data_IF_100517264110
#
_entry.id   IF_100517264110
#
_cell.length_a   1.000
_cell.length_b   1.000
_cell.length_c   1.000
_cell.angle_alpha   90.00
_cell.angle_beta   90.00
_cell.angle_gamma   90.00
#
_symmetry.space_group_name_H-M   'P 1'
#
loop_
_entity.id
_entity.type
_entity.pdbx_description
1 polymer ?
#
# COMPACT_ATOMS: atom_id res chain seq x y z
N UNK A 1 -6.75 57.31 11.39
CA UNK A 1 -7.76 56.53 12.63
C UNK A 1 -7.57 56.88 13.72
N UNK A 2 -8.28 57.09 14.45
CA UNK A 2 -8.74 57.78 15.59
C UNK A 2 -9.29 57.11 16.66
N UNK A 3 -8.79 55.86 16.90
CA UNK A 3 -8.97 55.02 18.51
C UNK A 3 -9.11 55.88 19.82
N UNK A 4 -10.43 56.43 20.06
CA UNK A 4 -10.49 57.36 21.27
C UNK A 4 -10.87 56.24 22.19
N UNK A 5 -10.32 56.45 23.66
CA UNK A 5 -10.19 55.81 24.84
C UNK A 5 -11.66 55.85 25.22
N UNK A 6 -12.27 55.00 25.83
CA UNK A 6 -13.40 55.01 26.57
C UNK A 6 -13.28 55.59 27.80
N UNK A 7 -14.25 56.34 28.36
CA UNK A 7 -14.14 57.75 29.05
C UNK A 7 -13.98 56.98 30.73
N UNK A 8 -12.33 57.28 30.73
CA UNK A 8 -11.72 56.76 31.87
C UNK A 8 -10.49 55.88 31.81
N UNK A 9 -10.04 55.20 30.97
CA UNK A 9 -8.98 54.61 30.24
C UNK A 9 -8.30 55.64 29.31
N UNK A 10 -7.07 55.45 29.99
CA UNK A 10 -6.16 56.29 28.92
C UNK A 10 -5.36 55.48 28.58
N UNK A 11 -5.12 54.19 28.07
CA UNK A 11 -4.31 53.10 28.10
C UNK A 11 -5.37 52.20 26.74
N UNK A 12 -5.15 51.79 25.87
CA UNK A 12 -6.29 51.06 25.11
C UNK A 12 -5.61 49.53 25.15
N UNK A 13 -6.16 48.80 25.86
CA UNK A 13 -6.10 47.31 26.09
C UNK A 13 -5.84 46.45 24.63
N UNK A 14 -4.56 45.81 24.61
CA UNK A 14 -4.17 45.00 23.53
C UNK A 14 -5.84 44.83 22.35
N UNK A 15 -6.23 43.36 23.46
CA UNK A 15 -7.71 43.37 23.38
C UNK A 15 -8.42 44.28 22.17
N UNK A 16 -8.81 45.33 22.85
CA UNK A 16 -9.48 46.21 22.09
C UNK A 16 -8.98 46.91 21.02
N UNK A 17 -7.56 46.79 20.47
CA UNK A 17 -6.81 47.52 19.78
C UNK A 17 -7.00 46.27 18.63
N UNK A 18 -7.07 45.07 18.78
CA UNK A 18 -7.37 43.82 17.72
C UNK A 18 -8.25 43.71 17.09
N UNK A 19 -9.85 43.86 18.31
CA UNK A 19 -10.99 44.11 17.58
C UNK A 19 -11.30 45.12 17.06
N UNK A 20 -10.73 46.19 17.21
CA UNK A 20 -11.10 47.42 16.29
C UNK A 20 -10.49 47.14 14.77
N UNK A 21 -9.24 46.64 14.48
CA UNK A 21 -8.67 46.34 13.76
C UNK A 21 -9.26 44.84 13.21
N UNK A 22 -9.74 43.54 13.41
CA UNK A 22 -10.79 43.31 12.96
C UNK A 22 -11.84 43.50 12.63
N UNK A 23 -12.44 44.30 13.15
CA UNK A 23 -14.06 44.88 12.83
C UNK A 23 -13.27 45.77 10.91
N UNK A 24 -12.63 46.63 11.83
CA UNK A 24 -11.59 47.24 10.35
C UNK A 24 -11.45 46.81 9.07
N UNK A 25 -10.71 45.54 9.33
CA UNK A 25 -10.54 44.95 8.14
C UNK A 25 -11.45 43.72 7.71
N UNK A 26 -12.31 43.61 8.64
CA UNK A 26 -13.14 42.13 8.34
C UNK A 26 -14.34 42.89 7.31
N UNK A 27 -14.51 43.88 6.73
CA UNK A 27 -15.17 44.89 5.64
C UNK A 27 -14.35 44.51 4.46
N UNK A 28 -12.89 44.22 4.31
CA UNK A 28 -12.45 44.26 3.92
C UNK A 28 -11.81 42.08 2.95
N UNK A 29 -13.03 41.30 3.71
CA UNK A 29 -13.07 40.18 3.46
C UNK A 29 -13.80 40.17 2.07
N UNK A 30 -12.87 40.01 1.15
CA UNK A 30 -13.70 39.83 -0.11
C UNK A 30 -14.18 38.13 -0.13
N UNK A 31 -15.32 37.82 0.19
CA UNK A 31 -16.32 36.57 0.46
C UNK A 31 -16.10 35.97 -1.00
N UNK A 32 -16.19 36.79 -1.98
CA UNK A 32 -16.63 36.36 -3.56
C UNK A 32 -15.34 35.96 -3.95
N UNK A 33 -14.28 36.63 -3.37
CA UNK A 33 -12.55 35.73 -3.87
C UNK A 33 -12.33 34.77 -3.17
N UNK A 34 -12.98 34.72 -1.72
CA UNK A 34 -13.11 33.89 -0.86
C UNK A 34 -13.62 32.33 -1.71
N UNK A 35 -14.98 32.74 -1.97
CA UNK A 35 -15.48 31.70 -2.71
C UNK A 35 -14.96 31.16 -3.83
N UNK A 36 -14.38 31.85 -4.34
CA UNK A 36 -13.83 31.54 -5.94
C UNK A 36 -12.73 30.94 -5.69
N UNK A 37 -11.69 30.94 -4.70
CA UNK A 37 -10.42 30.01 -4.14
C UNK A 37 -11.39 28.55 -3.80
N UNK A 38 -11.85 29.04 -2.80
CA UNK A 38 -11.93 27.59 -2.14
C UNK A 38 -13.04 27.19 -3.61
N UNK A 39 -13.43 27.25 -4.62
CA UNK A 39 -14.60 26.60 -5.61
C UNK A 39 -13.15 26.15 -6.62
N UNK A 40 -12.33 26.72 -6.77
CA UNK A 40 -10.70 25.88 -7.51
C UNK A 40 -10.11 24.86 -6.94
N UNK A 41 -10.64 25.34 -5.35
CA UNK A 41 -9.32 23.71 -4.02
C UNK A 41 -9.79 22.68 -5.33
N UNK A 42 -8.81 21.64 -5.59
CA UNK A 42 -9.10 20.15 -5.75
C UNK A 42 -7.70 19.79 -5.45
N UNK A 43 -7.58 18.28 -5.14
CA UNK A 43 -6.40 17.28 -4.64
C UNK A 43 -5.54 17.59 -5.51
N UNK A 44 -4.53 18.35 -5.29
CA UNK A 44 -3.25 17.86 -6.22
C UNK A 44 -2.81 16.40 -6.57
N UNK A 45 -1.77 15.95 -7.77
CA UNK A 45 -1.95 14.91 -7.43
C UNK A 45 -0.43 14.78 -6.38
N UNK A 46 -1.09 13.28 -6.06
CA UNK A 46 0.23 12.73 -4.60
C UNK A 46 -0.03 13.43 -3.42
N UNK A 47 -0.93 14.71 -3.52
CA UNK A 47 -1.81 15.02 -2.30
C UNK A 47 -2.19 14.12 -1.74
N UNK A 48 -2.22 13.52 0.18
CA UNK A 48 -2.79 12.78 0.39
C UNK A 48 -4.26 13.38 0.99
N UNK A 49 -5.68 12.46 1.08
CA UNK A 49 -6.95 13.22 1.30
C UNK A 49 -6.91 14.15 2.37
N UNK A 50 -6.41 13.95 3.41
CA UNK A 50 -6.21 14.64 4.88
C UNK A 50 -5.58 16.10 4.44
N UNK A 51 -4.38 15.81 3.69
CA UNK A 51 -4.13 17.53 3.63
C UNK A 51 -4.67 18.16 2.65
N UNK A 52 -5.26 17.51 1.94
CA UNK A 52 -6.35 18.20 0.90
C UNK A 52 -7.61 18.89 1.77
N UNK A 53 -8.35 17.55 2.42
CA UNK A 53 -9.36 18.37 3.43
C UNK A 53 -9.28 19.46 4.16
N UNK A 54 -7.56 19.10 4.61
CA UNK A 54 -7.38 20.53 5.55
C UNK A 54 -7.34 22.10 5.12
N UNK A 55 -6.98 21.74 3.77
CA UNK A 55 -6.68 23.50 3.04
C UNK A 55 -8.52 23.64 2.90
N UNK A 56 -8.96 22.43 1.88
CA UNK A 56 -10.44 22.89 1.70
C UNK A 56 -10.89 23.74 3.14
N UNK A 57 -11.01 23.13 4.36
CA UNK A 57 -11.65 23.17 5.04
C UNK A 57 -11.54 24.87 6.11
N UNK A 58 -9.65 25.25 5.49
CA UNK A 58 -9.46 26.29 6.06
C UNK A 58 -9.70 27.33 4.94
N UNK A 59 -9.72 26.92 3.74
CA UNK A 59 -10.63 28.28 3.08
C UNK A 59 -12.02 28.52 3.19
N UNK A 60 -12.51 27.62 3.30
CA UNK A 60 -14.15 27.60 3.73
C UNK A 60 -14.12 28.90 4.51
N UNK A 61 -13.80 28.87 5.85
CA UNK A 61 -13.65 29.88 6.99
C UNK A 61 -13.80 31.27 6.48
N UNK A 62 -12.99 31.82 5.13
CA UNK A 62 -13.50 32.65 4.91
C UNK A 62 -14.24 32.79 3.90
N UNK A 63 -15.16 32.33 3.55
CA UNK A 63 -16.26 32.70 2.64
C UNK A 63 -17.42 32.70 2.92
N UNK A 64 -17.72 32.57 4.61
CA UNK A 64 -18.61 32.66 5.28
C UNK A 64 -20.25 31.91 4.60
N UNK A 65 -20.34 31.05 4.56
CA UNK A 65 -21.04 30.58 3.90
C UNK A 65 -22.26 29.95 5.22
N UNK A 66 -23.43 30.42 5.02
CA UNK A 66 -24.70 29.49 6.32
C UNK A 66 -24.64 28.59 6.07
N UNK A 67 -24.68 27.66 5.09
CA UNK A 67 -24.10 26.02 5.48
C UNK A 67 -22.73 25.50 4.95
N UNK A 68 -21.54 25.51 6.35
CA UNK A 68 -20.63 25.59 5.87
C UNK A 68 -20.23 24.38 5.44
N UNK A 69 -21.01 23.77 6.27
CA UNK A 69 -20.54 21.78 6.13
C UNK A 69 -21.25 21.20 5.08
N UNK A 70 -22.54 21.49 4.35
CA UNK A 70 -23.06 20.96 3.10
C UNK A 70 -21.81 21.62 2.33
N UNK A 71 -21.24 22.77 1.96
CA UNK A 71 -20.35 23.53 1.08
C UNK A 71 -19.23 22.23 0.68
N UNK A 72 -18.45 22.46 2.34
CA UNK A 72 -17.28 21.28 2.23
C UNK A 72 -17.69 19.91 1.67
N UNK A 73 -18.55 19.56 2.13
CA UNK A 73 -19.23 18.06 1.18
C UNK A 73 -19.03 17.91 0.20
N UNK A 74 -20.17 18.64 -0.39
CA UNK A 74 -20.00 18.51 -2.00
C UNK A 74 -18.67 19.02 -2.63
N UNK A 75 -17.76 19.98 -2.02
CA UNK A 75 -16.74 20.47 -2.80
C UNK A 75 -15.91 19.41 -2.27
N UNK A 76 -15.76 18.32 -1.30
CA UNK A 76 -15.00 17.11 -0.84
C UNK A 76 -15.33 16.35 -2.10
N UNK A 77 -16.37 16.13 -2.43
CA UNK A 77 -16.92 14.89 -3.32
C UNK A 77 -16.30 15.50 -4.75
N UNK A 78 -16.72 16.84 -4.99
CA UNK A 78 -16.15 17.49 -6.14
C UNK A 78 -14.62 17.45 -6.41
N UNK A 79 -14.18 17.32 -5.42
CA UNK A 79 -12.53 17.85 -5.58
C UNK A 79 -11.64 16.97 -5.64
N UNK A 80 -11.95 15.36 -4.89
CA UNK A 80 -11.00 14.49 -4.78
C UNK A 80 -10.31 13.76 -6.06
N UNK A 81 -9.12 13.16 -6.35
CA UNK A 81 -8.70 12.74 -7.42
C UNK A 81 -9.34 11.04 -7.96
N UNK A 82 -9.62 10.69 -6.89
CA UNK A 82 -9.83 8.85 -6.88
C UNK A 82 -11.62 9.35 -7.55
N UNK A 83 -11.79 8.91 -9.01
CA UNK A 83 -12.54 9.05 -9.65
C UNK A 83 -13.68 7.67 -9.30
N UNK A 84 -13.19 6.47 -9.02
CA UNK A 84 -14.21 5.45 -8.87
C UNK A 84 -14.45 5.87 -7.53
N UNK A 85 -14.11 6.43 -6.64
CA UNK A 85 -14.64 6.67 -5.43
C UNK A 85 -15.92 7.79 -5.42
N UNK A 86 -15.34 8.63 -6.41
CA UNK A 86 -16.31 9.76 -6.90
C UNK A 86 -17.52 9.34 -6.80
N UNK A 87 -17.39 8.34 -8.37
CA UNK A 87 -18.91 8.09 -9.05
C UNK A 87 -19.45 7.09 -7.70
N UNK A 88 -18.88 6.46 -6.89
CA UNK A 88 -19.62 5.57 -5.76
C UNK A 88 -20.18 6.96 -4.86
N UNK A 89 -19.58 7.60 -4.27
CA UNK A 89 -19.92 8.65 -3.14
C UNK A 89 -21.47 9.44 -3.83
N UNK A 90 -21.48 9.80 -5.27
CA UNK A 90 -22.64 9.95 -6.14
C UNK A 90 -24.18 9.47 -6.03
N UNK A 91 -23.19 8.17 -6.51
CA UNK A 91 -24.47 7.19 -6.96
C UNK A 91 -25.09 6.83 -4.91
N UNK A 92 -24.18 6.74 -3.79
CA UNK A 92 -24.51 6.87 -2.78
C UNK A 92 -25.47 7.66 -2.22
N UNK A 93 -25.50 9.03 -2.41
CA UNK A 93 -25.71 10.19 -2.22
C UNK A 93 -27.12 10.19 -2.35
N UNK A 94 -27.12 9.91 -3.87
CA UNK A 94 -28.81 9.96 -4.60
C UNK A 94 -29.68 9.15 -3.89
N UNK A 95 -29.28 8.02 -3.70
CA UNK A 95 -30.32 6.89 -2.68
C UNK A 95 -30.63 7.49 -0.82
N UNK A 96 -29.54 7.84 -0.42
CA UNK A 96 -29.61 8.55 1.01
C UNK A 96 -28.47 9.12 1.37
N UNK A 97 -28.89 10.62 1.89
CA UNK A 97 -27.98 11.86 1.86
C UNK A 97 -27.19 11.45 2.40
N UNK A 98 -25.90 12.06 2.67
CA UNK A 98 -24.84 11.60 3.56
C UNK A 98 -24.34 12.82 4.30
N UNK A 99 -23.75 12.87 5.55
CA UNK A 99 -23.19 13.98 6.06
C UNK A 99 -21.88 14.11 6.02
N UNK A 100 -21.00 15.57 6.07
CA UNK A 100 -19.85 15.42 5.96
C UNK A 100 -18.77 14.85 6.59
N UNK A 101 -19.14 14.23 7.68
CA UNK A 101 -18.42 13.23 8.62
C UNK A 101 -18.45 11.96 7.82
N UNK A 102 -19.71 11.19 7.31
CA UNK A 102 -19.60 10.00 6.36
C UNK A 102 -18.66 10.35 5.34
N UNK A 103 -18.62 11.47 4.66
CA UNK A 103 -18.01 10.98 3.22
C UNK A 103 -16.53 11.45 3.64
N UNK A 104 -16.35 12.23 4.54
CA UNK A 104 -14.63 12.15 5.26
C UNK A 104 -14.04 10.58 5.48
N UNK A 105 -14.79 10.44 6.29
CA UNK A 105 -14.52 8.57 6.97
C UNK A 105 -14.40 7.72 5.78
N UNK A 106 -15.06 8.04 4.40
CA UNK A 106 -15.36 7.13 3.61
C UNK A 106 -14.45 7.36 2.68
N UNK A 107 -13.30 8.42 2.31
CA UNK A 107 -12.43 8.90 1.86
C UNK A 107 -11.10 8.62 2.40
N UNK A 108 -11.26 8.65 4.13
CA UNK A 108 -9.79 8.13 4.57
C UNK A 108 -10.15 6.48 4.37
N UNK A 109 -11.00 6.04 4.78
CA UNK A 109 -11.35 4.24 4.83
C UNK A 109 -10.52 4.00 3.11
N UNK A 110 -11.14 4.49 1.79
CA UNK A 110 -10.81 4.35 0.79
C UNK A 110 -9.35 4.51 0.77
N UNK A 111 -8.96 5.78 0.44
CA UNK A 111 -7.28 5.92 0.47
C UNK A 111 -6.45 4.69 1.63
N UNK A 112 -7.03 4.34 2.57
CA UNK A 112 -6.16 3.45 3.39
C UNK A 112 -6.55 2.19 2.69
N UNK A 113 -7.69 1.63 2.36
CA UNK A 113 -8.09 0.56 1.51
C UNK A 113 -7.17 0.39 0.39
N UNK A 114 -6.73 0.99 -0.45
CA UNK A 114 -6.08 1.35 -1.72
C UNK A 114 -4.69 1.07 -1.64
N UNK A 115 -3.79 1.46 -0.16
CA UNK A 115 -3.07 1.52 0.11
C UNK A 115 -2.47 -0.03 0.42
N UNK A 116 -3.58 -0.76 1.72
CA UNK A 116 -3.56 -2.03 2.25
C UNK A 116 -3.62 -2.96 0.87
N UNK A 117 -4.07 -2.64 -0.19
CA UNK A 117 -4.22 -3.46 -1.44
C UNK A 117 -3.00 -3.61 -2.50
N UNK A 118 -2.45 -2.26 -2.72
CA UNK A 118 -1.40 -1.75 -3.25
C UNK A 118 0.27 -2.87 -2.21
N UNK A 119 0.10 -2.58 -1.28
CA UNK A 119 1.12 -3.86 -0.22
C UNK A 119 0.81 -5.36 -0.54
N UNK A 120 -0.61 -5.55 -0.37
CA UNK A 120 -0.85 -7.10 -0.71
C UNK A 120 -0.32 -7.53 -1.83
N UNK A 121 -0.81 -7.05 -2.90
CA UNK A 121 -0.57 -7.52 -4.28
C UNK A 121 1.29 -7.27 -4.66
N UNK A 122 1.64 -6.26 -3.89
CA UNK A 122 2.91 -6.68 -4.14
C UNK A 122 3.65 -7.63 -3.31
N UNK A 123 3.38 -8.25 -2.43
CA UNK A 123 3.40 -9.39 -1.45
C UNK A 123 3.44 -10.38 -2.27
N UNK A 124 2.21 -10.37 -2.81
CA UNK A 124 1.83 -11.73 -3.76
C UNK A 124 2.58 -11.65 -4.69
N UNK A 125 3.24 -10.57 -5.66
CA UNK A 125 3.99 -10.33 -6.96
C UNK A 125 5.25 -11.18 -6.34
N UNK A 126 5.65 -10.78 -5.16
CA UNK A 126 6.95 -11.12 -4.63
C UNK A 126 7.05 -12.88 -4.48
N UNK A 127 5.74 -13.13 -3.78
CA UNK A 127 5.75 -14.60 -3.49
C UNK A 127 5.87 -15.49 -5.40
N UNK A 128 5.46 -15.18 -6.33
CA UNK A 128 5.33 -15.58 -7.47
C UNK A 128 6.71 -15.34 -8.02
N UNK A 129 7.61 -14.05 -8.12
CA UNK A 129 8.84 -14.28 -8.78
C UNK A 129 9.77 -15.36 -7.53
N UNK A 130 9.21 -15.36 -6.44
CA UNK A 130 10.16 -16.00 -5.54
C UNK A 130 10.21 -17.67 -6.07
N UNK A 131 8.58 -18.39 -6.55
CA UNK A 131 8.32 -19.51 -6.72
C UNK A 131 9.00 -20.02 -8.05
N UNK A 132 9.10 -18.58 -9.13
CA UNK A 132 9.66 -19.16 -10.05
C UNK A 132 11.41 -18.95 -10.57
N UNK A 133 11.50 -18.43 -9.08
CA UNK A 133 13.56 -18.40 -8.72
C UNK A 133 13.69 -19.78 -8.74
N UNK A 134 13.05 -20.22 -7.64
CA UNK A 134 13.35 -21.69 -6.84
C UNK A 134 12.93 -22.81 -7.96
N UNK A 135 11.95 -22.46 -9.09
CA UNK A 135 11.38 -23.90 -9.53
C UNK A 135 12.77 -23.72 -10.60
N UNK A 136 13.30 -22.63 -11.65
CA UNK A 136 14.66 -22.54 -12.09
C UNK A 136 15.78 -22.90 -11.13
N UNK A 137 16.21 -22.73 -10.54
CA UNK A 137 17.38 -23.24 -9.26
C UNK A 137 17.33 -24.86 -9.06
N UNK A 138 16.07 -25.41 -8.89
CA UNK A 138 15.81 -26.60 -9.12
C UNK A 138 15.87 -27.26 -10.79
N UNK A 139 15.73 -27.38 -11.22
CA UNK A 139 16.06 -27.35 -12.81
C UNK A 139 17.42 -27.14 -13.46
N UNK A 140 17.85 -26.39 -12.87
CA UNK A 140 19.79 -25.94 -13.10
C UNK A 140 20.58 -27.41 -12.00
N UNK A 141 19.99 -27.51 -10.63
CA UNK A 141 20.46 -28.66 -10.12
C UNK A 141 20.09 -30.23 -10.46
N UNK A 142 19.29 -30.47 -10.86
CA UNK A 142 18.53 -31.64 -11.82
C UNK A 142 19.73 -31.87 -12.32
N UNK A 143 19.87 -30.99 -13.00
CA UNK A 143 20.74 -31.13 -14.97
C UNK A 143 22.24 -30.98 -14.44
N UNK A 144 22.67 -30.84 -12.75
CA UNK A 144 24.13 -31.20 -12.59
C UNK A 144 24.50 -31.98 -11.38
N UNK A 145 22.78 -33.06 -11.34
CA UNK A 145 23.28 -34.68 -10.64
C UNK A 145 24.25 -34.79 -11.77
N UNK A 146 25.06 -35.69 -11.40
CA UNK A 146 25.68 -36.73 -12.26
C UNK A 146 24.83 -37.69 -12.61
N UNK A 147 24.13 -38.10 -14.01
CA UNK A 147 23.76 -38.87 -14.25
C UNK A 147 24.36 -39.97 -14.07
N UNK A 148 23.89 -41.07 -13.18
CA UNK A 148 24.39 -42.49 -12.85
C UNK A 148 24.66 -42.75 -14.14
N UNK A 149 26.02 -42.44 -14.87
CA UNK A 149 26.00 -43.41 -15.96
C UNK A 149 25.98 -44.70 -15.72
N UNK A 150 25.35 -45.45 -15.99
CA UNK A 150 25.21 -46.70 -15.95
C UNK A 150 26.77 -46.95 -15.67
N UNK A 151 26.97 -48.24 -14.61
CA UNK A 151 28.16 -48.31 -14.44
C UNK A 151 28.80 -49.63 -15.47
N UNK A 152 28.97 -49.40 -16.52
CA UNK A 152 29.62 -50.39 -17.10
C UNK A 152 29.59 -51.56 -16.58
N UNK A 153 28.90 -52.99 -16.92
CA UNK A 153 29.26 -53.98 -15.88
C UNK A 153 30.77 -54.31 -16.31
N UNK A 154 31.79 -54.02 -15.75
CA UNK A 154 32.95 -54.90 -15.62
C UNK A 154 33.90 -54.81 -14.16
N UNK A 155 33.75 -55.76 -14.14
CA UNK A 155 34.76 -56.56 -13.51
C UNK A 155 35.12 -56.23 -11.78
N UNK A 156 34.28 -56.05 -11.19
CA UNK A 156 34.57 -55.56 -9.24
C UNK A 156 34.78 -56.53 -8.83
N UNK A 157 36.35 -57.00 -8.78
CA UNK A 157 36.55 -58.25 -7.89
C UNK A 157 36.81 -57.83 -6.89
N UNK A 158 35.74 -58.82 -5.76
CA UNK A 158 35.88 -58.78 -4.59
C UNK A 158 36.50 -60.02 -3.59
N UNK A 159 36.83 -59.86 -2.46
CA UNK A 159 37.84 -60.51 -1.93
C UNK A 159 36.21 -61.15 -0.97
N UNK A 160 35.64 -62.47 -1.06
CA UNK A 160 34.79 -63.23 -0.19
C UNK A 160 35.24 -63.22 1.24
N UNK A 161 35.09 -62.82 2.41
CA UNK A 161 35.37 -62.96 3.77
C UNK A 161 34.58 -64.83 4.12
N UNK A 162 34.20 -65.53 3.59
CA UNK A 162 33.82 -66.45 3.61
C UNK A 162 34.76 -68.22 3.38
N UNK A 163 35.45 -67.53 2.19
CA UNK A 163 36.48 -68.83 1.56
C UNK A 163 37.87 -67.82 0.88
N UNK A 164 37.89 -66.99 1.67
CA UNK A 164 38.74 -65.86 1.09
C UNK A 164 39.54 -65.84 -0.26
N UNK A 165 38.87 -66.29 -1.01
CA UNK A 165 39.24 -65.81 -2.35
C UNK A 165 38.44 -65.16 -3.08
N UNK A 166 38.93 -64.37 -4.37
CA UNK A 166 38.42 -63.04 -5.51
C UNK A 166 37.64 -63.52 -6.04
N UNK A 167 36.38 -63.02 -5.97
CA UNK A 167 35.11 -63.13 -7.13
C UNK A 167 34.74 -61.92 -7.90
N UNK A 168 34.12 -62.38 -8.92
CA UNK A 168 33.59 -60.78 -9.71
C UNK A 168 32.34 -60.99 -9.34
N UNK A 169 31.39 -59.59 -8.94
CA UNK A 169 29.99 -59.48 -8.85
C UNK A 169 29.30 -59.62 -10.02
N UNK A 170 28.48 -60.67 -9.91
CA UNK A 170 27.32 -61.12 -11.19
C UNK A 170 27.79 -62.34 -11.18
N UNK A 171 27.76 -63.17 -10.57
CA UNK A 171 27.20 -65.08 -10.67
C UNK A 171 27.41 -65.44 -9.56
N UNK A 172 25.96 -65.22 -9.47
CA UNK A 172 25.26 -65.82 -8.04
C UNK A 172 24.42 -66.92 -8.13
N UNK A 173 24.41 -67.90 -9.26
CA UNK A 173 23.92 -69.02 -10.01
C UNK A 173 24.73 -69.65 -11.02
N UNK A 174 24.67 -70.94 -9.91
CA UNK A 174 25.79 -72.54 -10.01
C UNK A 174 26.91 -72.64 -9.92
N UNK A 175 26.92 -73.50 -8.39
CA UNK A 175 28.11 -74.26 -8.54
C UNK A 175 27.82 -75.25 -7.51
N UNK A 176 26.76 -75.66 -7.00
CA UNK A 176 26.68 -76.93 -6.31
C UNK A 176 27.23 -78.18 -7.41
N UNK A 177 28.62 -78.73 -6.68
CA UNK A 177 28.86 -79.67 -6.86
C UNK A 177 30.33 -79.11 -7.52
N UNK A 178 31.66 -79.34 -7.36
CA UNK A 178 32.49 -80.49 -7.35
C UNK A 178 33.72 -80.91 -6.53
N UNK A 179 33.64 -81.97 -6.12
CA UNK A 179 34.58 -82.79 -5.26
C UNK A 179 36.00 -83.09 -6.21
N UNK A 180 37.07 -83.40 -5.08
CA UNK A 180 38.21 -83.61 -5.60
C UNK A 180 39.19 -83.72 -6.68
N UNK A 181 40.43 -83.89 -6.16
CA UNK A 181 41.70 -84.30 -6.44
C UNK A 181 42.80 -83.43 -6.94
N UNK A 182 44.16 -83.74 -6.83
CA UNK A 182 45.40 -84.11 -7.03
C UNK A 182 46.21 -82.61 -6.86
N UNK A 183 47.20 -82.32 -6.70
CA UNK A 183 48.30 -83.00 -6.37
C UNK A 183 49.00 -83.04 -4.80
#
# INVERSE_FOLDING_TARGET
>A
MDIKPKAGETELKLEQILDEFDKFFGDYKNEIFASFVFLEIKQEPHEKFQEFYTRLKLAAEDCNYNKPERMLRDKTVRGINDKPLQERLLRETSRKPKTLQEIVSECKSAELSKDQSKAMNALDRQREVNAVKKEKERRFAEKETPKFRSLNAKNHIYVCKKCNLSHSCGKWLLMEQHVRIVV
#
